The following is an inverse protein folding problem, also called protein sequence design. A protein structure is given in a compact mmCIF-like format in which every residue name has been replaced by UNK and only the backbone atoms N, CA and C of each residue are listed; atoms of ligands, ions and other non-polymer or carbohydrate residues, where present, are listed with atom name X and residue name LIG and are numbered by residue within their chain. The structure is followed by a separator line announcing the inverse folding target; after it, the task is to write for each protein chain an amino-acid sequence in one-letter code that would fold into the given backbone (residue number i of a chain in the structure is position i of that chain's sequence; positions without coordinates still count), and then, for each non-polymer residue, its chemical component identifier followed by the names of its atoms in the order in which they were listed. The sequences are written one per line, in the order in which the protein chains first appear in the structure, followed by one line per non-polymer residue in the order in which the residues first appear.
data_IF_115678963763
#
_entry.id   IF_115678963763
#
_cell.length_a   1.000
_cell.length_b   1.000
_cell.length_c   1.000
_cell.angle_alpha   90.00
_cell.angle_beta   90.00
_cell.angle_gamma   90.00
#
_symmetry.space_group_name_H-M   'P 1'
#
loop_
_entity.id
_entity.type
_entity.pdbx_description
1 polymer ?
#
# COMPACT_ATOMS: atom_id res chain seq x y z
N UNK A 1 22.26 -6.71 -17.10
CA UNK A 1 21.49 -6.85 -18.24
C UNK A 1 20.35 -6.00 -17.49
N UNK A 2 19.16 -6.19 -18.35
CA UNK A 2 17.71 -6.18 -17.86
C UNK A 2 17.08 -6.54 -18.64
N UNK A 3 15.82 -6.75 -18.34
CA UNK A 3 14.48 -7.67 -18.69
C UNK A 3 13.39 -6.57 -18.91
N UNK A 4 12.58 -6.64 -19.80
CA UNK A 4 11.91 -5.63 -19.95
C UNK A 4 10.14 -6.06 -20.53
N UNK A 5 9.34 -6.19 -19.91
CA UNK A 5 8.14 -6.34 -20.08
C UNK A 5 7.01 -5.57 -20.32
N UNK A 6 7.00 -5.03 -21.26
CA UNK A 6 6.50 -3.41 -22.35
C UNK A 6 4.88 -3.77 -21.74
N UNK A 7 4.25 -4.87 -21.46
CA UNK A 7 2.92 -4.94 -20.90
C UNK A 7 2.40 -4.60 -19.50
N UNK A 8 3.71 -4.77 -18.42
CA UNK A 8 3.20 -4.68 -17.45
C UNK A 8 3.53 -3.26 -16.79
N UNK A 9 3.05 -2.62 -16.01
CA UNK A 9 2.89 -1.60 -15.21
C UNK A 9 2.32 -1.08 -13.48
N UNK A 10 2.00 -0.21 -13.66
CA UNK A 10 1.93 -0.15 -12.30
C UNK A 10 0.05 0.91 -12.05
N UNK A 11 -0.49 0.86 -11.14
CA UNK A 11 -1.76 1.08 -10.57
C UNK A 11 -2.05 2.21 -9.51
N UNK A 12 -2.75 3.58 -9.33
CA UNK A 12 -3.19 3.86 -8.80
C UNK A 12 -4.39 3.10 -7.77
N UNK A 13 -3.91 2.82 -6.37
CA UNK A 13 -4.77 2.13 -5.29
C UNK A 13 -5.85 2.85 -5.22
N UNK A 14 -6.18 3.84 -4.75
CA UNK A 14 -7.34 4.34 -4.64
C UNK A 14 -8.18 4.34 -5.90
N UNK A 15 -8.11 4.31 -7.04
CA UNK A 15 -8.35 4.63 -8.02
C UNK A 15 -9.16 3.36 -8.76
N UNK A 16 -8.02 1.93 -8.18
CA UNK A 16 -8.70 0.79 -9.10
C UNK A 16 -9.89 0.30 -7.41
N UNK A 17 -9.41 0.65 -6.54
CA UNK A 17 -10.58 0.16 -5.20
C UNK A 17 -12.05 0.92 -5.34
N UNK A 18 -11.85 2.62 -6.23
CA UNK A 18 -12.97 3.01 -6.16
C UNK A 18 -13.88 2.30 -7.39
N UNK A 19 -13.03 2.10 -8.52
CA UNK A 19 -13.46 1.33 -9.63
C UNK A 19 -14.16 -0.01 -9.79
N UNK A 20 -13.34 -0.45 -8.79
CA UNK A 20 -13.73 -2.10 -8.16
C UNK A 20 -15.07 -1.88 -7.25
N UNK A 21 -15.30 -1.08 -6.36
CA UNK A 21 -16.45 -0.43 -6.00
C UNK A 21 -17.76 -0.22 -5.99
N UNK A 22 -17.79 0.37 -7.55
CA UNK A 22 -18.52 0.78 -8.62
C UNK A 22 -19.13 -0.37 -9.50
N UNK A 23 -17.89 -1.30 -9.79
CA UNK A 23 -18.33 -2.21 -10.33
C UNK A 23 -19.50 -3.09 -9.41
N UNK A 24 -18.83 -3.00 -8.64
CA UNK A 24 -19.50 -4.14 -7.01
C UNK A 24 -20.89 -4.00 -7.05
N UNK A 25 -21.14 -2.09 -7.39
CA UNK A 25 -22.42 -1.90 -6.85
C UNK A 25 -23.44 -1.81 -8.23
N UNK A 26 -22.98 -1.87 -8.90
CA UNK A 26 -23.69 -1.73 -10.28
C UNK A 26 -23.75 -3.28 -10.42
N UNK A 27 -23.55 -4.51 -9.88
CA UNK A 27 -24.33 -5.99 -9.75
C UNK A 27 -24.78 -6.41 -8.66
N UNK A 28 -25.48 -4.90 -7.91
CA UNK A 28 -26.24 -5.04 -6.83
C UNK A 28 -25.41 -5.69 -5.39
N UNK A 29 -23.95 -5.70 -4.94
CA UNK A 29 -23.40 -5.39 -4.20
C UNK A 29 -23.54 -3.72 -3.15
N UNK A 30 -24.30 -4.12 -1.81
CA UNK A 30 -24.09 -3.39 -1.21
C UNK A 30 -23.20 -3.00 -0.29
N UNK A 31 -22.66 -1.53 -0.34
CA UNK A 31 -21.35 -0.75 0.09
C UNK A 31 -20.80 0.09 1.49
N UNK A 32 -21.53 -0.90 3.04
CA UNK A 32 -21.20 0.11 3.75
C UNK A 32 -20.20 0.86 4.18
N UNK A 33 -20.37 1.87 4.08
CA UNK A 33 -18.83 2.95 4.50
C UNK A 33 -19.19 3.31 5.91
N UNK A 34 -17.93 3.48 7.08
CA UNK A 34 -18.04 4.22 8.19
C UNK A 34 -18.99 2.81 9.02
N UNK A 35 -18.72 1.94 8.69
CA UNK A 35 -19.45 0.88 9.43
C UNK A 35 -18.46 -0.28 9.89
N UNK A 36 -18.62 -0.49 11.38
CA UNK A 36 -17.17 -0.83 11.94
C UNK A 36 -17.88 -2.46 12.60
N UNK A 37 -17.55 -3.31 11.89
CA UNK A 37 -17.90 -4.75 12.32
C UNK A 37 -17.20 -4.68 13.96
N UNK A 38 -17.81 -5.35 14.93
CA UNK A 38 -18.14 -5.28 16.21
C UNK A 38 -17.96 -7.03 16.81
N UNK A 39 -18.72 -7.92 16.02
CA UNK A 39 -18.22 -9.22 16.50
C UNK A 39 -19.06 -10.10 14.90
N UNK A 40 -18.61 -11.44 15.40
CA UNK A 40 -19.32 -12.16 14.57
C UNK A 40 -19.72 -13.55 15.18
N UNK A 41 -20.84 -14.10 14.87
CA UNK A 41 -21.13 -15.20 15.61
C UNK A 41 -22.03 -16.27 14.59
N UNK A 42 -20.95 -17.52 14.73
CA UNK A 42 -22.08 -18.59 13.96
C UNK A 42 -22.97 -19.23 14.42
N UNK A 43 -24.36 -19.61 13.52
CA UNK A 43 -25.35 -19.78 13.36
C UNK A 43 -25.38 -21.03 13.13
N UNK A 44 -26.59 -21.91 12.49
CA UNK A 44 -27.25 -23.22 12.18
C UNK A 44 -27.08 -22.98 10.83
N UNK A 45 -27.25 -21.92 10.24
CA UNK A 45 -27.44 -21.42 8.67
C UNK A 45 -26.10 -20.68 7.81
N UNK A 46 -25.70 -20.18 8.57
CA UNK A 46 -24.53 -19.06 7.99
C UNK A 46 -23.73 -18.31 9.45
N UNK A 47 -24.19 -16.81 9.58
CA UNK A 47 -23.34 -15.89 10.23
C UNK A 47 -24.03 -14.62 10.52
N UNK A 48 -24.23 -14.48 11.99
CA UNK A 48 -24.41 -13.01 11.88
C UNK A 48 -23.52 -11.73 12.47
N UNK A 49 -23.27 -10.79 11.46
CA UNK A 49 -22.08 -10.14 11.74
C UNK A 49 -22.99 -8.51 12.52
N UNK A 50 -22.06 -8.59 13.82
CA UNK A 50 -22.45 -7.35 14.67
C UNK A 50 -21.64 -6.25 14.06
N UNK A 51 -22.36 -5.18 13.63
CA UNK A 51 -21.99 -3.68 13.72
C UNK A 51 -22.52 -2.63 14.34
N UNK A 52 -21.59 -1.50 14.25
CA UNK A 52 -21.81 -0.34 15.12
C UNK A 52 -23.35 0.42 14.71
N UNK A 53 -23.60 -0.10 13.98
CA UNK A 53 -25.19 0.29 13.16
C UNK A 53 -26.00 -0.73 12.73
N UNK A 54 -26.13 -2.02 13.31
CA UNK A 54 -26.76 -2.96 13.67
C UNK A 54 -26.21 -4.38 12.53
N UNK A 55 -26.98 -5.18 12.76
CA UNK A 55 -26.39 -6.61 12.57
C UNK A 55 -26.96 -6.68 10.95
N UNK A 56 -25.99 -7.82 10.33
CA UNK A 56 -25.98 -8.38 9.10
C UNK A 56 -26.05 -10.06 8.93
N UNK A 57 -27.45 -10.65 8.13
CA UNK A 57 -27.16 -12.28 8.25
C UNK A 57 -26.49 -12.38 7.34
N UNK A 58 -25.29 -13.40 6.68
CA UNK A 58 -25.37 -14.18 5.86
C UNK A 58 -24.66 -15.57 6.06
N UNK A 59 -24.30 -16.17 4.43
CA UNK A 59 -23.96 -17.69 4.60
C UNK A 59 -22.53 -17.52 4.70
N UNK A 60 -21.71 -16.46 4.13
CA UNK A 60 -20.37 -16.59 3.90
C UNK A 60 -19.83 -15.35 4.66
N UNK A 61 -18.75 -15.42 5.65
CA UNK A 61 -18.05 -14.24 5.67
C UNK A 61 -16.81 -14.39 4.70
N UNK A 62 -16.37 -13.29 3.93
CA UNK A 62 -14.65 -13.05 3.60
C UNK A 62 -14.31 -11.99 4.41
N UNK A 63 -13.35 -12.09 5.06
CA UNK A 63 -12.27 -11.22 5.54
C UNK A 63 -11.39 -10.59 4.87
N UNK A 64 -11.14 -9.27 4.46
CA UNK A 64 -10.22 -8.53 3.43
C UNK A 64 -9.84 -7.01 4.40
N UNK A 65 -9.60 -7.38 5.90
CA UNK A 65 -9.45 -6.07 6.65
C UNK A 65 -7.99 -5.91 7.42
N UNK A 66 -7.15 -6.18 6.40
CA UNK A 66 -5.72 -5.78 6.43
C UNK A 66 -5.19 -5.84 7.47
N UNK A 67 -4.63 -4.70 8.08
CA UNK A 67 -3.42 -4.08 9.39
C UNK A 67 -4.71 -4.99 10.16
N UNK A 68 -5.97 -5.17 10.11
CA UNK A 68 -7.05 -5.25 11.17
C UNK A 68 -7.40 -6.94 11.32
N UNK A 69 -6.50 -7.83 9.96
CA UNK A 69 -7.08 -9.14 9.99
C UNK A 69 -6.95 -10.21 11.11
N UNK A 70 -5.87 -9.90 12.15
CA UNK A 70 -5.84 -10.42 13.75
C UNK A 70 -7.05 -10.25 14.45
N UNK A 71 -7.30 -8.64 14.32
CA UNK A 71 -8.42 -8.33 15.52
C UNK A 71 -9.63 -9.41 14.99
N UNK A 72 -9.98 -9.38 13.40
CA UNK A 72 -11.38 -9.88 12.70
C UNK A 72 -11.04 -11.06 13.00
N UNK A 73 -10.04 -11.93 12.59
CA UNK A 73 -9.66 -13.60 12.82
C UNK A 73 -10.19 -14.04 14.54
N UNK A 74 -9.73 -12.97 15.51
CA UNK A 74 -10.05 -13.46 17.30
C UNK A 74 -11.62 -13.34 17.39
N UNK A 75 -12.18 -12.47 16.54
CA UNK A 75 -13.80 -12.23 16.78
C UNK A 75 -14.73 -13.87 16.14
N UNK A 76 -13.72 -14.90 15.97
CA UNK A 76 -14.12 -15.92 15.40
C UNK A 76 -13.26 -17.19 15.95
N UNK A 77 -12.42 -16.82 16.72
CA UNK A 77 -11.38 -17.73 17.91
C UNK A 77 -10.20 -18.00 16.48
N UNK A 78 -10.10 -17.19 16.07
CA UNK A 78 -8.65 -17.90 15.08
C UNK A 78 -7.15 -16.56 15.32
N UNK A 79 -6.18 -17.18 15.54
CA UNK A 79 -5.42 -16.67 15.76
C UNK A 79 -4.58 -16.31 14.26
N UNK A 80 -4.56 -15.17 13.48
CA UNK A 80 -4.40 -14.77 11.86
C UNK A 80 -2.60 -14.45 12.92
N UNK A 81 -1.62 -15.00 12.41
CA UNK A 81 -0.11 -14.78 12.35
C UNK A 81 -0.07 -13.30 11.04
N UNK A 82 -0.19 -12.19 11.39
CA UNK A 82 0.08 -11.32 10.65
C UNK A 82 0.37 -9.77 11.10
N UNK A 83 1.10 -9.85 11.63
CA UNK A 83 2.05 -8.23 12.11
C UNK A 83 2.28 -7.55 10.79
N UNK A 84 1.50 -6.51 10.73
CA UNK A 84 2.58 -5.13 10.41
C UNK A 84 3.44 -4.43 9.89
N UNK A 85 4.12 -4.43 9.31
CA UNK A 85 5.64 -3.69 9.81
C UNK A 85 5.18 -2.40 9.06
N UNK A 86 6.34 -1.45 9.54
CA UNK A 86 6.62 -0.23 8.58
C UNK A 86 7.54 -0.66 7.16
N UNK A 87 7.08 0.43 6.50
CA UNK A 87 7.49 0.44 5.29
C UNK A 87 7.53 1.86 4.29
N UNK A 88 8.72 2.10 3.84
CA UNK A 88 8.77 3.63 4.22
C UNK A 88 9.22 3.91 1.94
N UNK A 89 8.67 4.97 1.53
CA UNK A 89 8.93 5.21 -0.32
C UNK A 89 9.83 6.97 0.19
N UNK A 90 10.29 7.03 -1.02
CA UNK A 90 10.85 8.65 -1.10
C UNK A 90 10.07 8.96 -2.41
N UNK A 91 9.73 10.18 -2.30
CA UNK A 91 9.38 10.90 -3.95
C UNK A 91 10.56 12.08 -3.54
N UNK A 92 10.81 12.27 -5.02
CA UNK A 92 12.04 13.33 -5.16
C UNK A 92 10.98 14.63 -5.32
N UNK A 93 12.30 15.90 -5.24
CA UNK A 93 11.64 16.91 -6.19
C UNK A 93 11.16 16.74 -7.77
N UNK A 94 11.18 17.33 -8.36
CA UNK A 94 10.81 17.28 -10.06
C UNK A 94 12.10 17.29 -10.67
N UNK A 95 12.06 16.41 -11.75
CA UNK A 95 13.32 16.03 -12.32
C UNK A 95 13.42 17.00 -13.88
N UNK A 96 14.51 17.58 -14.31
CA UNK A 96 14.57 17.87 -15.71
C UNK A 96 14.10 17.09 -16.64
N UNK A 97 14.74 15.95 -16.54
CA UNK A 97 14.88 15.19 -17.75
C UNK A 97 13.17 14.40 -18.34
N UNK A 98 12.49 14.19 -17.02
CA UNK A 98 11.45 13.77 -17.03
C UNK A 98 10.51 14.75 -17.25
N UNK A 99 10.53 16.12 -16.50
CA UNK A 99 9.71 17.07 -17.34
C UNK A 99 9.92 17.65 -18.65
N UNK A 100 10.80 17.12 -19.11
CA UNK A 100 11.62 17.32 -20.46
C UNK A 100 10.42 16.09 -21.65
N UNK A 101 10.81 15.33 -21.03
CA UNK A 101 10.23 13.51 -21.79
C UNK A 101 8.76 14.00 -21.52
N UNK A 102 7.98 14.25 -20.71
CA UNK A 102 6.73 14.72 -20.98
C UNK A 102 6.03 15.97 -21.24
N UNK A 103 6.41 17.12 -21.86
CA UNK A 103 6.86 18.09 -22.72
C UNK A 103 6.70 17.29 -23.74
N UNK A 104 7.55 17.07 -24.41
CA UNK A 104 7.88 16.27 -25.90
C UNK A 104 6.87 15.38 -26.00
N UNK A 105 5.93 14.69 -25.15
CA UNK A 105 4.66 13.82 -25.11
C UNK A 105 5.12 12.53 -25.28
N UNK A 106 6.66 12.21 -24.77
CA UNK A 106 7.09 10.64 -24.48
C UNK A 106 5.87 10.15 -23.37
N UNK A 107 5.90 8.63 -23.80
CA UNK A 107 5.39 8.01 -22.50
C UNK A 107 6.17 7.94 -21.15
N UNK A 108 5.23 7.34 -20.39
CA UNK A 108 6.75 7.31 -18.67
C UNK A 108 7.26 6.21 -19.24
N UNK A 109 8.46 6.27 -18.55
CA UNK A 109 9.25 5.13 -17.83
C UNK A 109 8.73 4.04 -17.49
N UNK A 110 8.96 2.60 -17.81
CA UNK A 110 8.50 1.76 -17.20
C UNK A 110 8.81 1.85 -15.70
N UNK A 111 8.57 0.36 -14.71
CA UNK A 111 9.04 0.84 -13.43
C UNK A 111 9.88 -0.20 -13.75
N UNK A 112 10.81 0.38 -12.96
CA UNK A 112 12.22 -0.44 -12.81
C UNK A 112 12.30 -1.11 -11.53
N UNK A 113 12.89 -2.44 -11.29
CA UNK A 113 13.16 -3.26 -10.23
C UNK A 113 14.49 -3.76 -10.65
N UNK A 114 15.36 -3.28 -8.70
CA UNK A 114 16.34 -3.74 -8.85
C UNK A 114 16.72 -4.77 -7.71
N UNK A 115 16.65 -6.02 -7.82
CA UNK A 115 16.43 -7.15 -7.16
C UNK A 115 17.47 -7.20 -6.15
N UNK A 116 18.84 -7.22 -6.84
CA UNK A 116 19.43 -7.11 -5.65
C UNK A 116 19.84 -5.98 -4.60
N UNK A 117 19.72 -4.89 -4.98
CA UNK A 117 19.49 -3.76 -4.02
C UNK A 117 17.87 -3.32 -3.59
N UNK A 118 16.90 -4.29 -3.82
CA UNK A 118 15.85 -4.15 -3.29
C UNK A 118 14.96 -2.97 -3.14
N UNK A 119 14.90 -2.61 -4.39
CA UNK A 119 13.91 -1.50 -4.33
C UNK A 119 13.69 -1.54 -5.53
N UNK A 120 12.02 -0.87 -5.97
CA UNK A 120 11.79 -0.24 -7.08
C UNK A 120 11.55 1.32 -7.49
N UNK A 121 11.75 1.94 -8.82
CA UNK A 121 11.53 3.04 -9.03
C UNK A 121 10.84 3.37 -10.24
N UNK A 122 9.69 4.58 -10.36
CA UNK A 122 9.03 4.60 -11.00
C UNK A 122 9.14 6.52 -11.11
N UNK A 123 8.33 6.93 -12.34
CA UNK A 123 8.22 8.42 -12.44
C UNK A 123 6.67 8.70 -11.31
N UNK A 124 6.72 10.35 -10.78
CA UNK A 124 5.65 10.12 -9.88
C UNK A 124 6.02 11.86 -9.80
N UNK A 125 4.71 12.23 -10.13
CA UNK A 125 4.25 13.91 -9.88
C UNK A 125 5.79 14.47 -11.38
N UNK A 126 6.26 13.95 -11.82
CA UNK A 126 7.35 14.95 -12.83
C UNK A 126 8.58 14.81 -11.82
N UNK A 127 8.87 13.66 -10.70
CA UNK A 127 10.17 13.46 -10.43
C UNK A 127 9.88 11.74 -10.62
N UNK A 128 10.44 11.26 -9.16
CA UNK A 128 10.76 9.60 -9.53
C UNK A 128 10.21 9.36 -7.58
N UNK A 129 9.54 8.52 -7.50
CA UNK A 129 9.33 7.69 -6.32
C UNK A 129 10.54 6.66 -6.27
N UNK A 130 11.19 6.53 -5.24
CA UNK A 130 12.30 5.19 -4.80
C UNK A 130 11.25 4.74 -3.55
N UNK A 131 10.74 3.33 -3.99
CA UNK A 131 9.89 2.36 -2.76
C UNK A 131 11.18 1.05 -2.54
N UNK A 132 12.27 1.15 -1.59
CA UNK A 132 12.60 0.53 -1.27
C UNK A 132 12.20 -1.36 -0.60
N UNK A 133 12.68 -2.39 -0.24
CA UNK A 133 12.64 -3.78 0.70
C UNK A 133 13.90 -3.49 1.72
N UNK A 134 12.43 -2.45 2.48
CA UNK A 134 14.12 -2.47 4.15
C UNK A 134 14.06 -3.80 4.55
N UNK A 135 15.66 -3.81 4.79
CA UNK A 135 15.99 -4.77 6.16
C UNK A 135 15.73 -4.79 7.75
N UNK A 136 14.98 -4.94 8.37
CA UNK A 136 14.60 -4.59 9.44
C UNK A 136 13.43 -3.96 10.17
N UNK A 137 12.61 -3.66 9.24
CA UNK A 137 11.46 -2.79 9.20
C UNK A 137 10.92 -3.14 10.71
N UNK A 138 10.53 -2.06 11.61
CA UNK A 138 10.14 -2.27 12.93
C UNK A 138 8.58 -3.00 12.49
N UNK A 139 8.44 -3.90 13.39
CA UNK A 139 6.71 -4.53 13.70
C UNK A 139 5.85 -2.93 13.92
N UNK A 140 4.86 -2.65 13.54
CA UNK A 140 3.74 -1.66 13.54
C UNK A 140 2.58 -2.58 14.08
N UNK A 141 2.13 -2.02 15.35
CA UNK A 141 0.59 -2.58 15.79
C UNK A 141 0.34 -3.80 16.05
N UNK A 142 1.04 -4.17 17.23
CA UNK A 142 1.67 -5.41 17.20
C UNK A 142 0.22 -6.31 17.58
N UNK A 143 -0.77 -4.81 18.60
CA UNK A 143 -1.78 -5.67 19.27
C UNK A 143 -2.68 -4.96 18.07
N UNK A 144 -2.61 -4.79 17.54
CA UNK A 144 -3.48 -4.36 16.12
C UNK A 144 -3.81 -2.49 15.94
N UNK A 145 -4.31 -1.98 14.78
CA UNK A 145 -4.00 -0.70 14.72
C UNK A 145 -5.36 -0.19 15.58
N UNK A 146 -5.00 0.93 16.49
CA UNK A 146 -6.49 1.39 17.03
C UNK A 146 -7.41 1.40 16.32
N UNK A 147 -9.07 1.99 17.11
CA UNK A 147 -9.96 1.67 16.03
C UNK A 147 -10.37 3.18 15.26
N UNK A 148 -9.41 4.12 15.56
CA UNK A 148 -9.68 5.11 14.87
C UNK A 148 -8.28 5.60 13.82
N UNK A 149 -7.47 4.64 14.07
CA UNK A 149 -6.28 4.56 12.85
C UNK A 149 -7.08 4.50 11.79
N UNK A 150 -6.43 5.81 10.93
CA UNK A 150 -6.74 6.19 9.55
C UNK A 150 -5.34 6.57 9.11
N UNK A 151 -4.94 6.57 7.93
CA UNK A 151 -4.04 7.30 7.03
C UNK A 151 -2.83 7.49 8.09
N UNK A 152 -2.37 7.14 8.73
CA UNK A 152 -1.44 7.41 9.99
C UNK A 152 -0.10 7.24 9.53
N UNK A 153 0.58 7.86 9.24
CA UNK A 153 2.12 8.24 8.64
C UNK A 153 2.91 7.91 9.85
N UNK A 154 4.10 6.87 9.89
CA UNK A 154 5.15 7.13 10.98
C UNK A 154 6.27 7.99 10.88
N UNK A 155 6.76 8.41 11.45
CA UNK A 155 8.50 9.20 11.67
C UNK A 155 9.19 8.12 10.79
N UNK A 156 9.52 9.64 9.60
CA UNK A 156 11.07 8.66 8.41
C UNK A 156 12.46 7.87 9.63
N UNK A 157 12.76 7.10 8.99
CA UNK A 157 13.89 6.50 9.32
C UNK A 157 14.85 6.34 8.55
N UNK A 158 15.40 7.82 7.99
CA UNK A 158 16.66 8.27 6.82
C UNK A 158 17.45 6.99 6.80
N UNK A 159 17.91 6.25 7.86
CA UNK A 159 19.38 5.26 8.37
C UNK A 159 18.58 4.38 7.84
N UNK A 160 17.30 3.92 8.11
CA UNK A 160 16.89 2.50 7.31
C UNK A 160 17.47 3.19 5.41
N UNK A 161 17.04 3.98 5.11
CA UNK A 161 17.08 4.12 3.66
C UNK A 161 18.12 4.03 2.74
N UNK A 162 18.92 4.98 3.78
CA UNK A 162 20.34 5.30 3.11
C UNK A 162 21.19 4.01 3.05
N UNK A 163 20.99 2.55 2.81
CA UNK A 163 21.65 1.50 1.76
C UNK A 163 21.26 1.74 0.24
N UNK A 164 19.47 1.90 0.60
CA UNK A 164 18.68 1.67 -1.04
C UNK A 164 19.04 3.29 -1.42
N UNK A 165 18.88 4.36 -1.03
CA UNK A 165 19.25 5.59 -1.87
C UNK A 165 20.67 5.39 -2.50
N UNK A 166 21.48 4.77 -1.65
CA UNK A 166 23.11 4.59 -2.70
C UNK A 166 22.99 3.89 -3.50
N UNK A 167 22.55 2.26 -3.63
CA UNK A 167 22.20 1.79 -4.44
C UNK A 167 20.82 2.03 -5.79
N UNK A 168 20.36 2.98 -5.10
CA UNK A 168 19.39 3.71 -6.21
C UNK A 168 20.30 4.53 -6.93
N UNK A 169 20.94 5.34 -6.90
CA UNK A 169 22.01 6.69 -7.05
C UNK A 169 23.22 5.51 -8.56
N UNK A 170 23.76 4.59 -7.26
CA UNK A 170 24.62 3.52 -8.39
C UNK A 170 23.83 3.42 -9.62
N UNK A 171 22.52 2.90 -9.53
CA UNK A 171 21.57 2.44 -10.96
C UNK A 171 21.33 3.08 -11.82
N UNK A 172 20.77 4.24 -11.15
CA UNK A 172 20.27 5.38 -11.26
C UNK A 172 20.51 6.82 -11.16
N UNK A 173 22.10 7.40 -11.95
CA UNK A 173 22.77 8.35 -11.12
C UNK A 173 21.84 10.03 -11.23
N UNK A 174 20.53 10.02 -12.04
CA UNK A 174 19.56 11.09 -12.03
C UNK A 174 18.77 11.01 -10.83
N UNK A 175 18.78 9.65 -9.93
CA UNK A 175 18.22 9.55 -8.91
C UNK A 175 18.76 10.97 -7.93
N UNK A 176 20.28 10.62 -8.08
CA UNK A 176 21.03 11.66 -6.56
C UNK A 176 21.13 13.25 -7.39
N UNK A 177 20.17 13.98 -8.52
CA UNK A 177 20.86 15.00 -9.03
C UNK A 177 19.94 15.95 -8.38
N UNK A 178 18.42 15.28 -7.82
CA UNK A 178 17.25 16.20 -7.46
C UNK A 178 17.33 15.99 -5.53
N UNK A 179 16.59 16.97 -5.27
CA UNK A 179 16.43 16.60 -3.61
C UNK A 179 15.19 15.64 -3.28
N UNK A 180 15.06 15.40 -1.82
CA UNK A 180 13.89 14.54 -1.73
C UNK A 180 12.74 15.62 -1.57
N UNK A 181 11.75 15.38 -1.74
CA UNK A 181 10.23 16.16 -1.35
C UNK A 181 9.48 15.72 -0.27
N UNK A 182 9.74 14.04 -0.28
CA UNK A 182 8.92 13.96 1.11
C UNK A 182 9.48 12.23 1.23
N UNK A 183 9.28 11.68 2.44
CA UNK A 183 9.52 10.74 2.70
C UNK A 183 7.68 10.15 3.43
N UNK A 184 7.42 9.08 3.49
CA UNK A 184 6.21 8.43 3.26
C UNK A 184 6.62 7.28 4.17
N UNK A 185 6.45 7.04 5.49
CA UNK A 185 6.53 5.57 6.22
C UNK A 185 5.24 5.33 6.79
N UNK A 186 4.49 4.49 5.91
CA UNK A 186 3.46 3.69 6.86
C UNK A 186 3.37 2.18 7.27
N UNK A 187 1.77 1.44 7.25
CA UNK A 187 1.93 0.34 8.06
C UNK A 187 1.61 -0.28 6.19
#
# INVERSE_FOLDING_TARGET
GAIQHPEDGYIQPADLTQALATGARNRGAEIYRNTTVIGMKQTKDGWVVETDKGSIECEHIISCSGNFARQTGKMVGLDIPVIPVEHQYIVTEPHPEIQKRKKDGLPEMGVLRDSDSRWYMREEAGGLILGPYEDGAPCCYINGPTKDSEYELFQEDLDRLAPHIEGAIHRVPAFGEVGVKKVYNGA
#
